data_IF_555125933762
#
_entry.id   IF_555125933762
#
_cell.length_a   1.000
_cell.length_b   1.000
_cell.length_c   1.000
_cell.angle_alpha   90.00
_cell.angle_beta   90.00
_cell.angle_gamma   90.00
#
_symmetry.space_group_name_H-M   'P 1'
#
loop_
_entity.id
_entity.type
_entity.pdbx_description
1 polymer ?
#
# COMPACT_ATOMS: atom_id res chain seq x y z
N UNK A 1 21.81 16.27 -14.49
CA UNK A 1 20.70 16.83 -13.75
C UNK A 1 20.97 17.50 -12.49
N UNK A 2 19.84 18.48 -12.31
CA UNK A 2 19.95 19.80 -11.70
C UNK A 2 18.92 19.66 -10.30
N UNK A 3 19.96 20.20 -9.16
CA UNK A 3 19.58 20.16 -7.70
C UNK A 3 17.89 20.56 -8.02
N UNK A 4 17.55 21.29 -8.57
CA UNK A 4 16.42 21.66 -8.94
C UNK A 4 15.46 20.99 -9.36
N UNK A 5 15.26 19.55 -10.14
CA UNK A 5 14.79 18.48 -10.50
C UNK A 5 14.50 17.65 -9.54
N UNK A 6 15.42 17.51 -8.41
CA UNK A 6 15.57 16.80 -7.58
C UNK A 6 14.40 17.06 -6.44
N UNK A 7 14.72 18.52 -5.75
CA UNK A 7 14.10 19.11 -5.07
C UNK A 7 12.62 18.99 -5.53
N UNK A 8 11.98 19.23 -6.96
CA UNK A 8 10.85 19.28 -7.07
C UNK A 8 9.98 17.72 -7.65
N UNK A 9 10.81 16.90 -7.60
CA UNK A 9 10.48 15.54 -7.36
C UNK A 9 10.00 15.05 -5.82
N UNK A 10 10.60 15.46 -4.82
CA UNK A 10 10.78 15.12 -3.72
C UNK A 10 9.69 15.94 -2.82
N UNK A 11 9.18 17.13 -3.31
CA UNK A 11 8.10 17.68 -3.21
C UNK A 11 6.65 17.07 -3.81
N UNK A 12 6.72 16.41 -4.84
CA UNK A 12 5.75 15.83 -5.70
C UNK A 12 5.94 14.49 -4.98
N UNK A 13 6.70 14.02 -4.71
CA UNK A 13 6.30 12.42 -3.85
C UNK A 13 5.83 12.84 -2.59
N UNK A 14 6.07 14.14 -1.84
CA UNK A 14 5.27 13.91 -0.34
C UNK A 14 3.84 14.57 -0.65
N UNK A 15 3.39 15.14 -1.12
CA UNK A 15 2.34 15.63 -2.11
C UNK A 15 1.23 14.67 -2.17
N UNK A 16 1.78 13.42 -3.41
CA UNK A 16 0.99 12.44 -4.05
C UNK A 16 0.96 11.25 -2.52
N UNK A 17 2.00 11.48 -1.59
CA UNK A 17 2.04 10.20 -0.40
C UNK A 17 0.22 10.69 -0.01
N UNK A 18 0.91 12.07 0.63
CA UNK A 18 -0.57 13.15 1.04
C UNK A 18 -1.32 12.80 0.84
N UNK A 19 -2.14 13.19 -0.16
CA UNK A 19 -2.80 12.29 -1.37
C UNK A 19 -3.60 11.23 -0.79
N UNK A 20 -2.73 10.10 -0.92
CA UNK A 20 -3.15 8.81 -0.80
C UNK A 20 -3.15 8.60 0.33
N UNK A 21 -2.47 8.83 1.38
CA UNK A 21 -2.84 8.58 3.15
C UNK A 21 -4.11 9.12 3.38
N UNK A 22 -4.87 10.35 2.12
CA UNK A 22 -6.04 10.99 3.32
C UNK A 22 -7.40 10.13 2.07
N UNK A 23 -6.90 9.45 0.66
CA UNK A 23 -8.06 8.81 0.38
C UNK A 23 -8.27 7.17 1.03
N UNK A 24 -6.75 6.97 1.18
CA UNK A 24 -6.34 5.71 1.93
C UNK A 24 -7.95 5.37 3.35
N UNK A 25 -7.20 6.73 4.24
CA UNK A 25 -8.35 6.56 5.30
C UNK A 25 -9.68 7.24 5.52
N UNK A 26 -10.38 7.66 4.26
CA UNK A 26 -11.24 8.34 4.00
C UNK A 26 -12.30 6.87 3.37
N UNK A 27 -11.27 5.95 2.95
CA UNK A 27 -12.04 4.52 2.54
C UNK A 27 -11.80 3.35 3.66
N UNK A 28 -10.83 3.33 4.52
CA UNK A 28 -10.66 2.49 5.37
C UNK A 28 -11.98 2.86 6.49
N UNK A 29 -12.11 3.85 6.83
CA UNK A 29 -12.90 4.79 7.59
C UNK A 29 -14.72 4.54 7.25
N UNK A 30 -15.08 4.20 5.80
CA UNK A 30 -16.14 3.95 5.33
C UNK A 30 -16.45 2.42 5.01
N UNK A 31 -14.75 1.63 5.09
CA UNK A 31 -14.92 -0.15 5.07
C UNK A 31 -16.67 -0.58 6.36
N UNK A 32 -17.22 -1.55 5.69
CA UNK A 32 -18.12 -2.12 6.66
C UNK A 32 -18.58 -3.69 5.92
N UNK A 33 -19.13 -4.96 6.87
CA UNK A 33 -19.48 -6.01 6.38
C UNK A 33 -18.14 -6.40 6.04
N UNK A 34 -17.91 -7.17 4.83
CA UNK A 34 -17.12 -8.12 3.99
C UNK A 34 -16.42 -7.38 3.50
N UNK A 35 -15.94 -6.19 3.48
CA UNK A 35 -15.26 -5.22 2.64
C UNK A 35 -13.79 -5.71 2.63
N UNK A 36 -12.91 -5.93 1.63
CA UNK A 36 -11.49 -6.06 1.53
C UNK A 36 -10.42 -4.75 0.77
N UNK A 37 -10.28 -4.43 1.46
CA UNK A 37 -9.21 -3.47 0.43
C UNK A 37 -7.60 -4.49 0.57
N UNK A 38 -7.32 -4.15 -0.93
CA UNK A 38 -5.51 -4.52 -1.26
C UNK A 38 -4.96 -3.30 -1.94
N UNK A 39 -4.06 -2.89 -1.14
CA UNK A 39 -3.03 -2.32 -1.76
C UNK A 39 -2.09 -3.06 -1.97
N UNK A 40 -1.88 -3.30 -3.50
CA UNK A 40 -0.16 -4.10 -3.96
C UNK A 40 0.75 -3.16 -5.09
N UNK A 41 1.84 -3.50 -4.55
CA UNK A 41 2.48 -2.87 -5.98
C UNK A 41 1.93 -3.22 -7.71
N UNK A 42 1.54 -2.73 -8.37
CA UNK A 42 1.14 -3.48 -9.84
C UNK A 42 2.35 -4.15 -10.23
N UNK A 43 2.01 -5.24 -10.99
CA UNK A 43 3.16 -6.32 -11.41
C UNK A 43 2.26 -7.37 -11.79
N UNK A 44 3.00 -8.59 -12.89
CA UNK A 44 3.01 -9.74 -13.13
C UNK A 44 3.12 -10.66 -12.17
N UNK A 45 2.04 -11.68 -11.96
CA UNK A 45 2.11 -12.83 -11.10
C UNK A 45 3.22 -13.58 -10.69
N UNK A 46 3.75 -14.00 -9.89
CA UNK A 46 4.90 -14.17 -9.05
C UNK A 46 4.91 -15.57 -9.46
N UNK A 47 5.78 -16.35 -10.08
CA UNK A 47 5.62 -18.02 -9.69
C UNK A 47 6.57 -18.43 -8.47
N UNK A 48 6.71 -17.92 -7.74
CA UNK A 48 6.95 -17.89 -6.18
C UNK A 48 7.52 -16.71 -5.42
N UNK A 49 6.23 -16.62 -4.17
CA UNK A 49 6.52 -15.24 -3.66
C UNK A 49 5.77 -14.30 -3.83
N UNK A 50 5.43 -13.46 -3.23
CA UNK A 50 4.43 -12.39 -3.32
C UNK A 50 4.94 -10.60 -3.39
N UNK A 51 4.63 -10.19 -4.19
CA UNK A 51 4.87 -8.50 -4.50
C UNK A 51 4.42 -8.13 -3.13
N UNK A 52 4.86 -7.22 -2.47
CA UNK A 52 4.53 -6.20 -1.50
C UNK A 52 3.06 -6.10 -1.70
N UNK A 53 2.22 -6.19 -0.39
CA UNK A 53 0.93 -5.71 -0.28
C UNK A 53 0.68 -5.19 0.65
N UNK A 54 -0.25 -4.60 1.41
CA UNK A 54 -0.87 -4.11 2.13
C UNK A 54 -2.73 -4.40 2.12
N UNK A 55 -3.36 -5.10 2.92
CA UNK A 55 -4.64 -5.90 2.51
C UNK A 55 -5.35 -5.18 4.39
N UNK A 56 -6.94 -4.54 4.41
CA UNK A 56 -7.41 -4.47 5.45
C UNK A 56 -8.59 -4.97 4.74
N UNK A 57 -9.14 -5.35 6.41
CA UNK A 57 -10.68 -6.28 6.04
C UNK A 57 -11.57 -6.01 7.37
N UNK A 58 -12.35 -5.83 7.12
CA UNK A 58 -13.82 -5.32 8.73
C UNK A 58 -13.25 -6.76 9.34
N UNK A 59 -13.20 -6.50 10.81
CA UNK A 59 -13.50 -7.90 11.77
C UNK A 59 -14.92 -7.45 12.76
N UNK A 60 -15.44 -8.21 12.49
CA UNK A 60 -16.59 -7.93 13.54
C UNK A 60 -17.18 -6.66 13.13
N UNK A 61 -17.84 -5.46 13.82
CA UNK A 61 -18.93 -4.30 13.68
C UNK A 61 -17.60 -3.07 13.59
N UNK A 62 -16.74 -3.24 14.50
CA UNK A 62 -16.04 -1.79 14.39
C UNK A 62 -14.60 -1.99 14.41
N UNK A 63 -14.00 -2.77 14.04
CA UNK A 63 -12.52 -3.22 13.56
C UNK A 63 -12.14 -3.05 12.30
N UNK A 64 -11.17 -2.71 12.09
CA UNK A 64 -10.35 -3.25 10.46
C UNK A 64 -9.15 -3.67 11.01
N UNK A 65 -8.60 -5.13 10.50
CA UNK A 65 -7.50 -5.42 10.65
C UNK A 65 -6.34 -5.04 9.23
N UNK A 66 -5.32 -4.78 9.70
CA UNK A 66 -4.46 -4.51 8.58
C UNK A 66 -3.29 -5.51 8.72
N UNK A 67 -2.92 -6.09 7.36
CA UNK A 67 -2.16 -6.93 7.42
C UNK A 67 -0.94 -6.75 6.22
N UNK A 68 0.44 -6.92 6.64
CA UNK A 68 1.40 -6.58 5.44
C UNK A 68 2.30 -7.84 5.26
N UNK A 69 2.82 -7.64 4.03
CA UNK A 69 3.39 -8.93 2.96
C UNK A 69 4.91 -9.18 4.39
N UNK A 70 4.82 -10.06 5.02
CA UNK A 70 5.97 -10.55 5.55
C UNK A 70 7.34 -10.77 4.61
N UNK A 71 8.44 -10.18 5.00
CA UNK A 71 10.01 -10.81 4.26
C UNK A 71 9.98 -12.06 3.78
N UNK A 72 9.42 -12.85 5.05
CA UNK A 72 9.59 -14.51 4.61
C UNK A 72 8.61 -14.60 3.26
N UNK A 73 7.78 -13.96 2.71
CA UNK A 73 6.84 -14.22 1.84
C UNK A 73 6.77 -13.68 0.72
N UNK A 74 8.26 -12.80 0.97
CA UNK A 74 8.45 -11.55 -0.59
C UNK A 74 9.27 -12.29 -1.69
N UNK A 75 8.69 -12.29 -2.87
CA UNK A 75 9.50 -13.18 -4.16
C UNK A 75 10.74 -12.27 -4.43
N UNK A 76 11.90 -13.36 -4.68
CA UNK A 76 13.26 -12.99 -5.10
C UNK A 76 13.34 -11.53 -5.67
N UNK A 77 12.66 -10.87 -5.97
CA UNK A 77 12.47 -10.02 -6.88
C UNK A 77 12.54 -8.45 -5.56
N UNK A 78 11.87 -8.94 -4.56
CA UNK A 78 11.32 -7.40 -3.74
C UNK A 78 12.06 -7.45 -2.14
N UNK A 79 12.88 -8.68 -2.19
CA UNK A 79 13.33 -9.05 -0.59
C UNK A 79 14.83 -8.19 -0.82
N UNK A 80 15.03 -7.12 0.52
CA UNK A 80 15.93 -6.25 0.88
C UNK A 80 17.21 -6.98 0.90
#
# INVERSE_FOLDING_TARGET
MSELNKFDLDRSAERAWAAFQRRLADYVAAMDGDDVLVVELGGVDQTRGSAPYAQFTVQGTDLIRGEVTSNAYLAPAYVL
#
